data_IF_898894331328
#
_entry.id   IF_898894331328
#
_cell.length_a   1.000
_cell.length_b   1.000
_cell.length_c   1.000
_cell.angle_alpha   90.00
_cell.angle_beta   90.00
_cell.angle_gamma   90.00
#
_symmetry.space_group_name_H-M   'P 1'
#
loop_
_entity.id
_entity.type
_entity.pdbx_description
1 polymer ?
#
# COMPACT_ATOMS: atom_id res chain seq x y z
N UNK A 1 0.44 -23.63 6.27
CA UNK A 1 -0.51 -24.24 7.62
C UNK A 1 -0.80 -25.54 7.54
N UNK A 2 -0.57 -26.24 8.25
CA UNK A 2 -1.30 -27.83 8.19
C UNK A 2 -2.61 -27.71 9.10
N UNK A 3 -3.03 -28.10 8.37
CA UNK A 3 -5.17 -28.17 8.97
C UNK A 3 -5.17 -28.87 10.08
N UNK A 4 -5.43 -28.90 10.61
CA UNK A 4 -5.99 -30.43 11.60
C UNK A 4 -6.91 -31.21 10.85
N UNK A 5 -6.68 -32.80 10.02
CA UNK A 5 -7.02 -33.37 9.83
C UNK A 5 -7.96 -34.49 10.54
N UNK A 6 -9.31 -34.43 10.92
CA UNK A 6 -9.76 -35.45 11.43
C UNK A 6 -9.72 -36.68 10.48
N UNK A 7 -9.25 -37.73 10.72
CA UNK A 7 -9.13 -38.76 9.58
C UNK A 7 -9.67 -40.07 10.17
N UNK A 8 -10.87 -39.99 10.21
CA UNK A 8 -11.96 -41.11 10.56
C UNK A 8 -11.30 -42.64 10.07
N UNK A 9 -11.01 -43.54 10.75
CA UNK A 9 -10.00 -44.50 10.31
C UNK A 9 -11.03 -45.77 10.50
N UNK A 10 -12.26 -46.14 10.40
CA UNK A 10 -12.94 -48.13 10.45
C UNK A 10 -11.86 -48.45 11.01
N UNK A 11 -10.86 -49.17 10.53
CA UNK A 11 -10.02 -49.98 10.95
C UNK A 11 -9.75 -50.32 12.68
N UNK A 12 -9.17 -48.91 13.11
CA UNK A 12 -8.87 -48.83 14.38
C UNK A 12 -10.30 -48.47 15.23
N UNK A 13 -11.24 -47.98 14.63
CA UNK A 13 -12.57 -47.84 15.62
C UNK A 13 -13.10 -49.73 15.56
N UNK A 14 -12.66 -50.41 14.74
CA UNK A 14 -13.11 -51.57 15.23
C UNK A 14 -11.93 -52.19 16.24
N UNK A 15 -11.10 -51.83 16.37
CA UNK A 15 -9.73 -52.45 17.24
C UNK A 15 -9.69 -52.06 18.27
N UNK A 16 -10.36 -50.53 18.53
CA UNK A 16 -10.45 -50.50 19.77
C UNK A 16 -12.10 -50.87 20.63
N UNK A 17 -12.85 -50.85 19.44
CA UNK A 17 -14.02 -52.08 20.03
C UNK A 17 -14.25 -52.69 20.35
N UNK A 18 -13.10 -54.21 19.57
CA UNK A 18 -12.95 -55.17 20.20
C UNK A 18 -12.02 -55.09 21.37
N UNK A 19 -11.30 -54.10 21.81
CA UNK A 19 -10.43 -54.25 23.04
C UNK A 19 -11.74 -54.12 24.01
N UNK A 20 -12.57 -52.89 23.48
CA UNK A 20 -13.51 -52.63 24.78
C UNK A 20 -14.19 -54.17 25.25
N UNK A 21 -14.66 -54.88 24.10
CA UNK A 21 -15.50 -56.12 24.53
C UNK A 21 -14.87 -57.24 25.30
N UNK A 22 -13.10 -57.07 24.70
CA UNK A 22 -12.45 -58.38 25.61
C UNK A 22 -12.25 -57.85 27.10
N UNK A 23 -11.77 -56.09 27.05
CA UNK A 23 -11.69 -56.29 28.42
C UNK A 23 -13.00 -56.64 29.16
N UNK A 24 -14.29 -56.51 28.90
CA UNK A 24 -15.17 -56.48 30.18
C UNK A 24 -15.70 -57.53 29.67
N UNK A 25 -15.55 -58.85 28.99
CA UNK A 25 -15.24 -60.02 29.17
C UNK A 25 -13.86 -60.51 29.92
N UNK A 26 -13.24 -60.32 29.79
CA UNK A 26 -11.94 -60.75 30.59
C UNK A 26 -12.64 -60.33 32.72
N UNK A 27 -13.01 -59.06 32.34
CA UNK A 27 -13.19 -58.77 33.49
C UNK A 27 -14.64 -59.54 34.60
N UNK A 28 -15.43 -59.67 33.60
CA UNK A 28 -16.81 -60.52 34.04
C UNK A 28 -15.63 -61.87 34.26
N UNK A 29 -15.96 -62.20 33.52
CA UNK A 29 -14.79 -64.02 34.19
C UNK A 29 -13.93 -63.94 34.99
N UNK A 30 -12.97 -63.15 34.99
CA UNK A 30 -12.28 -62.97 36.36
C UNK A 30 -13.14 -63.12 37.83
N UNK A 31 -14.83 -62.52 37.53
CA UNK A 31 -15.26 -62.32 38.74
C UNK A 31 -16.52 -63.37 38.38
N UNK A 32 -16.41 -64.39 38.16
CA UNK A 32 -16.74 -66.14 37.68
C UNK A 32 -18.15 -65.65 37.01
N UNK A 33 -18.61 -64.97 36.63
CA UNK A 33 -19.59 -64.78 35.70
C UNK A 33 -19.55 -64.95 33.99
N UNK A 34 -20.77 -65.37 33.47
CA UNK A 34 -20.55 -65.06 32.15
C UNK A 34 -21.42 -63.71 31.36
N UNK A 35 -20.64 -62.74 31.07
CA UNK A 35 -20.94 -61.08 30.82
C UNK A 35 -22.46 -61.56 30.07
N UNK A 36 -23.37 -60.89 30.26
CA UNK A 36 -24.63 -60.99 29.86
C UNK A 36 -24.18 -59.95 28.24
N UNK A 37 -25.11 -60.17 27.07
CA UNK A 37 -24.52 -59.23 25.92
C UNK A 37 -24.61 -58.00 26.19
N UNK A 38 -25.81 -57.14 27.00
CA UNK A 38 -25.92 -55.81 27.29
C UNK A 38 -24.43 -55.51 27.89
N UNK A 39 -23.95 -56.09 28.64
CA UNK A 39 -22.20 -55.61 29.42
C UNK A 39 -21.66 -55.38 27.67
N UNK A 40 -21.60 -56.44 27.34
CA UNK A 40 -20.17 -56.42 25.97
C UNK A 40 -20.82 -55.26 24.91
N UNK A 41 -21.85 -54.97 24.88
CA UNK A 41 -22.29 -53.66 24.33
C UNK A 41 -21.93 -52.41 24.61
N UNK A 42 -21.88 -52.24 26.50
CA UNK A 42 -21.22 -51.26 26.93
C UNK A 42 -19.81 -50.96 26.90
N UNK A 43 -19.02 -52.04 26.82
CA UNK A 43 -17.39 -52.21 26.54
C UNK A 43 -17.17 -51.65 25.03
N UNK A 44 -18.05 -52.40 24.31
CA UNK A 44 -18.04 -51.52 22.70
C UNK A 44 -18.60 -50.18 22.39
N UNK A 45 -19.40 -49.56 23.61
CA UNK A 45 -19.23 -48.42 23.42
C UNK A 45 -18.04 -47.40 23.95
N UNK A 46 -17.88 -48.22 25.22
CA UNK A 46 -16.42 -47.69 25.74
C UNK A 46 -15.31 -47.08 24.68
N UNK A 47 -14.82 -48.52 23.99
CA UNK A 47 -13.96 -49.08 22.97
C UNK A 47 -14.22 -47.58 21.95
N UNK A 48 -15.70 -47.71 21.34
CA UNK A 48 -15.69 -46.54 20.70
C UNK A 48 -15.46 -44.95 20.56
N UNK A 49 -15.87 -44.79 22.11
CA UNK A 49 -15.44 -43.62 22.18
C UNK A 49 -13.77 -43.26 22.93
N UNK A 50 -13.06 -43.82 23.01
CA UNK A 50 -11.62 -43.82 23.74
C UNK A 50 -11.59 -43.86 21.86
N UNK A 51 -11.65 -44.26 21.00
CA UNK A 51 -10.78 -43.92 19.59
C UNK A 51 -11.65 -42.56 19.44
N UNK A 52 -13.02 -41.97 19.42
CA UNK A 52 -12.97 -40.79 19.16
C UNK A 52 -12.72 -39.98 19.56
N UNK A 53 -12.47 -39.55 20.99
CA UNK A 53 -11.80 -39.01 21.94
C UNK A 53 -9.83 -38.91 21.29
N UNK A 54 -9.47 -39.81 21.61
CA UNK A 54 -8.43 -39.60 20.27
C UNK A 54 -7.79 -39.59 19.49
N UNK A 55 -8.90 -39.94 17.92
CA UNK A 55 -9.40 -39.62 16.92
C UNK A 55 -8.77 -37.90 17.07
N UNK A 56 -9.84 -37.23 17.73
CA UNK A 56 -10.14 -35.82 17.81
C UNK A 56 -8.97 -35.30 18.39
N UNK A 57 -8.71 -35.57 19.59
CA UNK A 57 -7.50 -34.50 20.41
C UNK A 57 -6.24 -35.16 19.76
N UNK A 58 -6.11 -36.09 18.73
CA UNK A 58 -4.82 -36.12 17.94
C UNK A 58 -5.03 -35.01 16.51
N UNK A 59 -6.06 -35.05 15.92
CA UNK A 59 -6.57 -34.17 14.71
C UNK A 59 -6.25 -32.73 15.20
N UNK A 60 -6.96 -32.42 16.77
CA UNK A 60 -6.87 -30.98 16.82
C UNK A 60 -5.36 -30.41 17.31
N UNK A 61 -4.88 -31.07 18.58
CA UNK A 61 -3.40 -31.07 19.12
C UNK A 61 -2.40 -31.57 18.10
N UNK A 62 -2.51 -32.67 17.88
CA UNK A 62 -1.03 -33.61 17.41
C UNK A 62 -0.40 -33.08 16.21
N UNK A 63 -0.69 -32.01 15.80
CA UNK A 63 0.12 -31.71 14.47
C UNK A 63 1.07 -30.08 15.24
N UNK A 64 0.88 -30.06 16.46
CA UNK A 64 1.62 -28.89 17.66
C UNK A 64 2.57 -29.53 18.12
N UNK A 65 2.60 -31.05 17.89
CA UNK A 65 3.97 -32.14 18.63
C UNK A 65 4.85 -32.04 17.61
N UNK A 66 4.51 -31.86 16.08
CA UNK A 66 5.15 -31.41 15.05
C UNK A 66 6.56 -30.58 15.47
N UNK A 67 6.03 -29.56 15.82
CA UNK A 67 6.95 -28.18 15.88
C UNK A 67 7.82 -28.31 17.17
N UNK A 68 7.59 -29.40 17.99
CA UNK A 68 8.72 -29.74 19.92
C UNK A 68 9.85 -30.50 19.12
N UNK A 69 10.88 -30.31 20.10
CA UNK A 69 11.98 -30.59 20.22
C UNK A 69 11.78 -32.14 20.34
N UNK A 70 12.97 -32.89 19.44
CA UNK A 70 12.47 -34.21 19.14
C UNK A 70 12.64 -35.46 20.45
N UNK A 71 13.07 -34.95 21.18
CA UNK A 71 13.46 -35.52 22.52
C UNK A 71 12.01 -35.44 23.45
N UNK A 72 11.06 -34.68 23.23
CA UNK A 72 9.75 -34.22 24.03
C UNK A 72 8.35 -34.33 22.77
N UNK A 73 8.30 -34.77 21.51
CA UNK A 73 7.99 -35.27 20.99
C UNK A 73 7.43 -36.59 21.10
N UNK A 74 7.72 -37.83 21.47
CA UNK A 74 7.23 -39.02 21.57
C UNK A 74 6.46 -38.93 23.11
N UNK A 75 7.11 -38.10 24.32
CA UNK A 75 6.34 -38.41 25.76
C UNK A 75 5.04 -37.62 25.18
N UNK A 76 5.01 -36.49 24.59
CA UNK A 76 3.92 -35.71 24.38
C UNK A 76 3.06 -36.20 24.00
N UNK A 77 3.26 -37.15 22.74
CA UNK A 77 2.50 -37.57 21.96
C UNK A 77 1.69 -38.99 23.18
N UNK A 78 2.25 -39.96 23.63
CA UNK A 78 1.96 -40.92 24.64
C UNK A 78 1.33 -40.09 26.05
N UNK A 79 1.90 -38.60 26.19
CA UNK A 79 0.49 -38.38 27.18
C UNK A 79 -0.95 -38.14 26.61
N UNK A 80 -0.79 -37.57 25.41
CA UNK A 80 -2.01 -36.97 24.96
C UNK A 80 -2.44 -38.31 24.43
N UNK A 81 -2.05 -39.05 24.44
CA UNK A 81 -2.80 -40.63 23.95
C UNK A 81 -3.10 -40.96 25.64
N UNK A 82 -2.49 -41.34 26.76
CA UNK A 82 -3.41 -41.15 27.67
C UNK A 82 -4.67 -40.47 28.41
N UNK A 83 -4.21 -38.95 27.99
CA UNK A 83 -5.66 -38.10 28.48
C UNK A 83 -6.91 -38.60 27.74
N UNK A 84 -6.14 -39.01 25.97
CA UNK A 84 -7.71 -38.86 25.20
C UNK A 84 -8.43 -40.45 25.57
N UNK A 85 -7.75 -41.59 26.07
CA UNK A 85 -8.18 -42.97 26.59
C UNK A 85 -8.99 -42.93 27.81
N UNK A 86 -8.44 -42.11 28.77
CA UNK A 86 -8.58 -41.30 30.02
C UNK A 86 -10.43 -41.20 30.16
N UNK A 87 -10.34 -39.51 28.71
CA UNK A 87 -11.92 -38.96 28.34
C UNK A 87 -12.85 -39.96 27.86
N UNK A 88 -12.13 -40.59 26.94
CA UNK A 88 -12.68 -41.33 25.78
C UNK A 88 -13.37 -42.61 26.58
N UNK A 89 -12.75 -43.05 27.95
CA UNK A 89 -13.41 -44.46 28.52
C UNK A 89 -14.71 -43.39 29.95
N UNK A 90 -13.87 -42.09 29.81
CA UNK A 90 -15.07 -41.98 31.21
C UNK A 90 -16.58 -41.62 30.57
N UNK A 91 -16.80 -40.65 29.20
CA UNK A 91 -17.94 -40.12 27.97
C UNK A 91 -18.28 -41.90 27.82
N UNK A 92 -17.06 -43.20 27.26
CA UNK A 92 -18.30 -44.58 27.03
C UNK A 92 -18.89 -44.48 28.09
N UNK A 93 -18.23 -45.00 29.67
CA UNK A 93 -18.75 -45.44 30.59
C UNK A 93 -20.30 -44.68 31.04
N UNK A 94 -20.00 -43.42 31.27
CA UNK A 94 -21.08 -42.58 31.32
C UNK A 94 -22.38 -42.73 30.06
N UNK A 95 -22.54 -43.02 28.94
CA UNK A 95 -23.58 -43.74 27.60
C UNK A 95 -23.63 -44.54 27.91
N UNK A 96 -22.66 -45.54 28.55
CA UNK A 96 -22.76 -46.85 28.10
C UNK A 96 -23.91 -47.45 29.78
N UNK A 97 -23.86 -46.86 30.70
CA UNK A 97 -24.40 -46.94 31.72
C UNK A 97 -25.61 -46.53 31.79
N UNK A 98 -25.84 -45.04 30.95
CA UNK A 98 -27.36 -44.57 30.54
C UNK A 98 -28.44 -45.71 29.64
N UNK A 99 -27.25 -46.12 28.46
CA UNK A 99 -28.27 -46.83 28.02
C UNK A 99 -28.73 -48.70 28.30
N UNK A 100 -27.44 -48.94 29.19
CA UNK A 100 -27.88 -50.05 29.88
C UNK A 100 -28.88 -50.27 31.17
N UNK A 101 -29.05 -49.24 31.75
CA UNK A 101 -29.59 -49.10 33.37
C UNK A 101 -30.91 -48.19 32.79
N UNK A 102 -30.94 -47.39 31.98
CA UNK A 102 -32.67 -47.17 31.72
C UNK A 102 -32.70 -45.94 32.60
N UNK A 103 -32.05 -45.72 33.57
CA UNK A 103 -32.34 -44.76 34.48
C UNK A 103 -31.60 -43.05 34.01
N UNK A 104 -31.99 -41.73 34.46
CA UNK A 104 -31.27 -40.70 34.08
C UNK A 104 -30.35 -41.28 35.58
N UNK A 105 -28.76 -41.15 35.22
CA UNK A 105 -28.07 -41.73 36.30
C UNK A 105 -27.93 -40.52 37.02
N UNK A 106 -28.07 -39.62 36.67
CA UNK A 106 -27.78 -38.19 37.54
C UNK A 106 -28.80 -37.90 39.00
N UNK A 107 -29.41 -38.91 39.35
CA UNK A 107 -30.39 -38.73 40.49
C UNK A 107 -30.05 -39.85 41.58
N UNK A 108 -30.15 -41.37 40.66
CA UNK A 108 -29.25 -42.22 42.27
C UNK A 108 -28.10 -42.90 42.17
N UNK A 109 -27.48 -42.99 40.87
CA UNK A 109 -26.34 -43.68 40.45
C UNK A 109 -24.77 -42.99 41.21
N UNK A 110 -24.56 -41.73 41.43
CA UNK A 110 -23.41 -41.12 41.79
C UNK A 110 -24.12 -40.08 43.12
N UNK A 111 -22.56 -39.82 44.04
CA UNK A 111 -22.60 -39.75 45.49
C UNK A 111 -22.94 -37.92 44.57
N UNK A 112 -22.87 -36.99 45.74
CA UNK A 112 -23.07 -35.61 45.67
C UNK A 112 -21.35 -35.22 45.00
N UNK A 113 -20.15 -36.10 45.86
CA UNK A 113 -19.31 -35.47 45.26
C UNK A 113 -18.86 -35.41 43.84
N UNK A 114 -19.46 -36.78 43.51
CA UNK A 114 -18.89 -37.28 42.21
C UNK A 114 -20.01 -36.14 40.85
N UNK A 115 -21.17 -35.82 41.17
CA UNK A 115 -21.65 -34.91 40.73
C UNK A 115 -21.15 -33.41 40.19
N UNK A 116 -20.30 -33.10 41.22
CA UNK A 116 -19.48 -31.72 41.65
C UNK A 116 -18.29 -32.20 40.80
N UNK A 117 -17.46 -32.95 40.66
CA UNK A 117 -16.62 -33.59 39.70
C UNK A 117 -16.32 -33.47 38.38
N UNK A 118 -17.67 -33.94 38.04
CA UNK A 118 -18.41 -33.89 36.68
C UNK A 118 -18.71 -32.55 35.99
N UNK A 119 -19.47 -31.65 36.97
CA UNK A 119 -19.83 -30.75 36.48
C UNK A 119 -18.29 -29.36 36.59
N UNK A 120 -17.25 -30.11 37.39
CA UNK A 120 -16.05 -29.02 37.19
C UNK A 120 -15.27 -29.84 36.33
N UNK A 121 -15.52 -31.32 35.61
CA UNK A 121 -14.71 -31.50 34.57
C UNK A 121 -15.44 -30.94 33.23
N UNK A 122 -16.22 -30.67 32.99
CA UNK A 122 -17.04 -30.08 32.01
C UNK A 122 -17.00 -28.83 32.11
N UNK A 123 -16.68 -28.13 33.05
CA UNK A 123 -16.50 -26.52 33.06
C UNK A 123 -15.37 -26.59 32.67
N UNK A 124 -14.22 -26.74 32.99
CA UNK A 124 -12.67 -27.07 32.27
C UNK A 124 -12.50 -27.05 31.05
N UNK A 125 -13.34 -28.50 30.69
CA UNK A 125 -13.26 -28.59 28.84
C UNK A 125 -13.77 -27.33 28.32
N UNK A 126 -15.13 -27.00 28.75
CA UNK A 126 -15.98 -25.96 27.90
C UNK A 126 -14.61 -24.49 28.01
N UNK A 127 -14.30 -24.39 29.19
CA UNK A 127 -13.22 -23.07 29.19
C UNK A 127 -11.84 -23.10 28.41
N UNK A 128 -11.43 -24.74 28.39
CA UNK A 128 -10.29 -24.88 27.84
C UNK A 128 -10.69 -24.81 26.10
N UNK A 129 -11.75 -25.01 25.95
CA UNK A 129 -12.29 -25.06 24.21
C UNK A 129 -12.82 -23.57 24.22
N UNK A 130 -12.83 -22.45 24.62
CA UNK A 130 -13.62 -21.28 24.56
C UNK A 130 -11.99 -20.44 24.79
N UNK A 131 -10.94 -20.80 25.74
CA UNK A 131 -9.01 -20.07 25.24
C UNK A 131 -8.79 -20.51 24.17
N UNK A 132 -8.48 -22.58 23.79
CA UNK A 132 -7.75 -22.68 22.48
C UNK A 132 -8.73 -21.67 21.49
N UNK A 133 -10.04 -21.39 21.09
CA UNK A 133 -10.73 -20.49 20.48
C UNK A 133 -10.19 -19.33 20.24
N UNK A 134 -9.86 -18.74 21.26
CA UNK A 134 -10.12 -17.54 21.51
C UNK A 134 -8.17 -16.82 21.05
N UNK A 135 -7.29 -18.02 21.59
CA UNK A 135 -5.93 -18.30 20.70
C UNK A 135 -5.81 -18.16 19.39
N UNK A 136 -6.25 -18.80 18.61
CA UNK A 136 -7.11 -19.55 17.65
C UNK A 136 -6.86 -17.77 16.62
N UNK A 137 -8.35 -17.21 16.88
CA UNK A 137 -8.79 -16.13 16.58
C UNK A 137 -7.34 -14.83 16.77
N UNK A 138 -7.23 -14.96 17.86
CA UNK A 138 -6.08 -13.94 18.29
C UNK A 138 -5.19 -13.75 16.99
N UNK A 139 -4.14 -15.30 17.03
CA UNK A 139 -2.90 -15.74 16.19
C UNK A 139 -4.05 -15.42 14.98
N UNK A 140 -4.89 -15.60 14.23
CA UNK A 140 -5.24 -14.91 12.81
C UNK A 140 -4.78 -13.51 12.58
N UNK A 141 -5.84 -13.25 13.52
CA UNK A 141 -5.82 -11.75 13.39
C UNK A 141 -4.29 -10.97 13.87
N UNK A 142 -3.37 -11.63 14.66
CA UNK A 142 -1.97 -11.52 14.30
C UNK A 142 -1.52 -11.47 13.52
N UNK A 143 -0.96 -12.39 12.81
CA UNK A 143 -0.74 -12.76 11.21
C UNK A 143 -1.09 -11.91 10.26
N UNK A 144 -2.75 -11.85 10.63
CA UNK A 144 -3.24 -11.07 9.12
C UNK A 144 -2.69 -9.24 9.17
N UNK A 145 -2.76 -8.81 10.93
CA UNK A 145 -2.01 -7.57 10.86
C UNK A 145 -0.34 -7.77 10.42
N UNK A 146 0.39 -8.43 10.76
CA UNK A 146 1.83 -8.62 10.57
C UNK A 146 2.02 -8.52 9.02
N UNK A 147 1.33 -9.30 8.12
CA UNK A 147 1.03 -9.44 6.65
C UNK A 147 0.93 -8.34 5.79
N UNK A 148 -0.24 -7.57 6.23
CA UNK A 148 -0.61 -6.45 5.38
C UNK A 148 0.26 -5.36 6.18
N UNK A 149 1.01 -5.43 7.24
CA UNK A 149 1.82 -4.77 7.65
C UNK A 149 3.29 -4.79 6.62
N UNK A 150 3.74 -5.87 6.41
CA UNK A 150 4.64 -6.23 5.39
C UNK A 150 4.63 -5.84 4.01
N UNK A 151 3.12 -6.15 3.56
CA UNK A 151 2.96 -5.66 2.08
C UNK A 151 3.19 -4.11 2.09
N UNK A 152 2.25 -3.43 3.12
CA UNK A 152 1.96 -1.87 2.68
C UNK A 152 3.89 -1.15 3.62
N UNK A 153 4.76 -2.04 4.24
CA UNK A 153 6.52 -1.89 4.45
C UNK A 153 6.95 -1.88 2.77
N UNK A 154 6.76 -3.08 2.12
CA UNK A 154 6.80 -3.31 0.72
C UNK A 154 6.56 -2.42 -0.15
N UNK A 155 5.45 -1.69 -0.32
CA UNK A 155 5.20 -0.83 -1.00
C UNK A 155 5.44 0.27 -0.97
N UNK A 156 6.02 0.93 0.24
CA UNK A 156 6.60 2.16 0.48
C UNK A 156 7.85 2.42 -0.27
N UNK A 157 8.74 0.92 0.14
CA UNK A 157 9.95 0.92 -0.16
C UNK A 157 10.19 0.88 -1.58
N UNK A 158 9.23 0.57 -2.52
CA UNK A 158 9.09 0.57 -3.99
C UNK A 158 9.01 2.10 -4.35
N UNK A 159 7.64 2.56 -3.62
CA UNK A 159 7.73 4.07 -3.97
C UNK A 159 8.77 4.86 -3.40
N UNK A 160 9.13 4.53 -2.08
CA UNK A 160 10.98 5.63 -2.25
C UNK A 160 11.50 5.25 -3.31
N UNK A 161 11.85 4.06 -3.53
CA UNK A 161 12.65 3.78 -4.70
C UNK A 161 12.13 4.50 -5.68
N UNK A 162 11.14 4.60 -6.18
CA UNK A 162 10.55 5.66 -7.23
C UNK A 162 10.89 6.91 -7.51
N UNK A 163 10.44 7.77 -5.75
CA UNK A 163 10.76 9.13 -5.61
C UNK A 163 12.34 8.90 -5.92
N UNK A 164 13.58 8.35 -5.43
CA UNK A 164 14.62 8.11 -5.99
C UNK A 164 15.09 8.56 -7.21
N UNK A 165 14.75 7.60 -7.99
CA UNK A 165 14.95 7.86 -9.15
C UNK A 165 14.20 8.78 -9.76
N UNK A 166 12.78 9.36 -9.91
CA UNK A 166 12.51 10.47 -10.18
C UNK A 166 13.58 11.47 -10.03
N UNK A 167 13.81 11.90 -8.62
CA UNK A 167 14.75 12.82 -8.32
C UNK A 167 16.22 12.93 -9.38
N UNK A 168 16.43 11.55 -9.42
CA UNK A 168 18.09 11.57 -9.61
C UNK A 168 18.04 12.25 -11.54
N UNK A 169 16.47 12.02 -11.81
CA UNK A 169 15.93 12.67 -13.34
C UNK A 169 15.64 14.16 -13.61
N UNK A 170 15.66 14.81 -12.62
CA UNK A 170 15.39 16.02 -12.53
C UNK A 170 16.86 16.99 -12.38
N UNK A 171 17.12 17.84 -13.19
CA UNK A 171 18.21 18.78 -12.94
C UNK A 171 18.59 19.42 -11.41
N UNK A 172 19.96 19.62 -11.09
CA UNK A 172 20.06 20.06 -10.07
C UNK A 172 19.26 21.62 -10.06
N UNK A 173 18.73 21.94 -8.61
CA UNK A 173 18.04 22.86 -8.25
C UNK A 173 18.10 24.43 -8.46
N UNK A 174 19.34 24.68 -8.71
CA UNK A 174 20.23 25.88 -9.13
C UNK A 174 21.35 25.45 -10.18
N UNK A 175 20.88 26.50 -10.91
CA UNK A 175 22.37 25.99 -11.98
C UNK A 175 22.03 27.97 -13.03
N UNK A 176 23.54 27.91 -12.96
CA UNK A 176 24.23 28.84 -12.82
C UNK A 176 24.91 29.05 -14.91
N UNK A 177 24.99 29.95 -15.18
CA UNK A 177 25.29 29.81 -16.82
C UNK A 177 26.05 31.68 -17.13
N UNK A 178 26.61 31.75 -18.25
CA UNK A 178 27.30 33.27 -18.39
C UNK A 178 26.06 34.27 -18.45
N UNK A 179 25.89 35.26 -17.47
CA UNK A 179 24.55 35.91 -17.95
C UNK A 179 23.12 35.57 -17.18
N UNK A 180 23.25 34.54 -16.11
CA UNK A 180 21.96 34.38 -16.04
C UNK A 180 22.32 33.08 -14.84
N UNK A 181 21.18 32.73 -14.06
CA UNK A 181 21.00 32.11 -13.15
C UNK A 181 19.35 31.19 -13.24
N UNK A 182 19.13 29.83 -13.25
CA UNK A 182 18.21 29.39 -13.24
C UNK A 182 17.80 28.54 -11.71
N UNK A 183 16.55 29.25 -11.16
CA UNK A 183 16.70 27.95 -9.63
C UNK A 183 15.12 27.62 -9.87
N UNK A 184 14.78 26.32 -9.65
CA UNK A 184 13.65 25.31 -9.59
C UNK A 184 13.20 24.59 -8.17
N UNK A 185 12.07 24.57 -8.22
CA UNK A 185 11.95 24.07 -6.78
C UNK A 185 10.38 23.10 -7.59
N UNK A 186 10.39 22.02 -7.42
CA UNK A 186 9.45 20.87 -7.08
C UNK A 186 8.99 20.08 -5.97
N UNK A 187 7.46 20.63 -5.36
CA UNK A 187 6.78 19.89 -4.10
C UNK A 187 5.83 19.48 -4.23
N UNK A 188 6.32 17.76 -4.40
CA UNK A 188 5.05 16.81 -4.92
C UNK A 188 3.80 16.64 -3.57
N UNK A 189 2.31 16.71 -4.07
CA UNK A 189 1.86 16.54 -3.70
C UNK A 189 1.59 14.97 -2.94
N UNK A 190 2.40 14.05 -3.72
CA UNK A 190 2.19 12.49 -3.46
C UNK A 190 3.73 12.29 -3.47
N UNK A 191 4.08 10.76 -3.55
CA UNK A 191 5.20 10.12 -2.91
C UNK A 191 6.12 10.18 -4.48
N UNK A 192 5.39 10.66 -5.51
CA UNK A 192 6.23 10.97 -6.85
C UNK A 192 5.24 12.28 -7.58
N UNK A 193 5.62 12.82 -8.42
CA UNK A 193 5.00 14.16 -8.81
C UNK A 193 5.21 13.69 -10.33
N UNK A 194 3.78 14.01 -11.30
CA UNK A 194 3.42 14.07 -12.36
C UNK A 194 4.11 15.19 -13.11
N UNK A 195 4.27 16.56 -12.44
CA UNK A 195 4.97 17.49 -12.72
C UNK A 195 6.52 17.25 -13.05
N UNK A 196 7.39 18.00 -13.78
CA UNK A 196 8.79 17.77 -13.76
C UNK A 196 9.06 19.41 -14.44
N UNK A 197 10.47 19.56 -14.72
CA UNK A 197 11.19 20.92 -14.95
C UNK A 197 12.49 19.69 -15.62
N UNK A 198 12.98 20.75 -17.06
CA UNK A 198 14.10 19.93 -17.08
C UNK A 198 15.00 21.88 -18.22
N UNK A 199 16.30 21.85 -18.26
CA UNK A 199 17.46 22.28 -18.61
C UNK A 199 17.90 21.90 -19.47
N UNK A 200 18.07 22.87 -20.84
CA UNK A 200 18.64 21.91 -21.76
C UNK A 200 19.49 23.24 -22.38
N UNK A 201 21.26 22.91 -22.41
CA UNK A 201 21.70 23.72 -23.24
C UNK A 201 21.92 23.68 -24.96
N UNK A 202 22.29 24.89 -25.43
CA UNK A 202 22.00 24.61 -26.96
C UNK A 202 23.74 25.45 -27.11
N UNK A 203 23.94 25.00 -28.56
CA UNK A 203 25.03 24.73 -29.17
C UNK A 203 25.39 26.35 -29.13
N UNK A 204 23.95 27.12 -28.99
CA UNK A 204 24.54 28.54 -30.09
C UNK A 204 24.24 29.40 -28.43
N UNK A 205 24.67 28.88 -27.35
CA UNK A 205 24.09 29.23 -25.98
C UNK A 205 23.57 29.60 -25.81
N UNK A 206 22.31 29.72 -25.95
CA UNK A 206 20.82 29.36 -25.67
C UNK A 206 20.53 28.54 -24.86
N UNK A 207 19.66 28.82 -23.68
CA UNK A 207 19.26 27.72 -22.88
C UNK A 207 17.76 27.59 -22.66
N UNK A 208 17.34 26.34 -23.04
CA UNK A 208 15.91 25.77 -22.93
C UNK A 208 15.77 25.44 -21.58
N UNK A 209 14.22 26.09 -21.10
CA UNK A 209 13.43 25.90 -19.82
C UNK A 209 12.60 24.98 -20.13
N UNK A 210 11.69 24.27 -19.51
CA UNK A 210 10.83 23.03 -19.15
C UNK A 210 10.09 23.01 -18.43
N UNK A 211 8.72 23.40 -18.05
CA UNK A 211 8.08 22.89 -17.13
C UNK A 211 6.19 22.17 -17.87
N UNK A 212 6.54 21.18 -17.23
CA UNK A 212 5.50 20.30 -17.82
C UNK A 212 4.80 19.44 -16.41
N UNK A 213 3.44 19.47 -16.35
CA UNK A 213 2.67 18.91 -15.76
C UNK A 213 1.97 17.09 -16.51
N UNK A 214 2.12 16.21 -16.32
CA UNK A 214 1.64 15.20 -16.53
C UNK A 214 0.19 14.58 -16.09
N UNK A 215 -0.83 14.46 -16.66
CA UNK A 215 -2.03 14.05 -16.71
C UNK A 215 -2.14 12.53 -15.96
N UNK A 216 -2.79 12.69 -14.72
CA UNK A 216 -2.88 11.28 -13.62
C UNK A 216 -1.86 11.53 -12.47
N UNK A 217 -1.37 10.60 -11.55
CA UNK A 217 -1.26 10.81 -10.55
C UNK A 217 0.27 9.15 -10.26
N UNK A 218 1.35 9.41 -9.09
CA UNK A 218 2.03 8.63 -9.04
C UNK A 218 2.74 8.09 -10.11
N UNK A 219 2.96 6.31 -10.05
CA UNK A 219 4.15 5.88 -10.85
C UNK A 219 4.07 6.31 -12.51
N UNK A 220 2.83 6.12 -12.77
CA UNK A 220 2.08 6.19 -14.02
C UNK A 220 2.47 6.80 -14.91
N UNK A 221 2.17 8.68 -14.43
CA UNK A 221 2.66 9.71 -14.76
C UNK A 221 4.08 10.25 -14.85
N UNK A 222 4.95 9.81 -14.02
CA UNK A 222 6.68 9.25 -13.99
C UNK A 222 7.27 8.69 -14.99
N UNK A 223 6.08 7.80 -15.46
CA UNK A 223 6.88 6.97 -16.70
C UNK A 223 6.68 7.72 -17.79
N UNK A 224 5.37 8.62 -17.88
CA UNK A 224 4.94 9.12 -18.69
C UNK A 224 6.36 10.60 -19.04
N UNK A 225 6.40 11.06 -18.15
CA UNK A 225 7.61 12.27 -17.41
C UNK A 225 8.93 11.43 -17.71
N UNK A 226 9.41 10.45 -17.65
CA UNK A 226 10.75 9.78 -18.34
C UNK A 226 10.66 10.25 -19.88
N UNK A 227 9.99 9.40 -20.35
CA UNK A 227 9.74 9.33 -21.86
C UNK A 227 9.75 11.13 -22.04
N UNK A 228 8.77 11.69 -21.96
CA UNK A 228 9.00 13.11 -22.27
C UNK A 228 10.42 13.61 -22.19
N UNK A 229 11.16 13.56 -20.86
CA UNK A 229 12.32 13.97 -20.93
C UNK A 229 13.34 13.52 -21.78
N UNK A 230 13.28 12.27 -21.92
CA UNK A 230 14.29 11.18 -22.73
C UNK A 230 13.53 11.45 -24.04
N UNK A 231 12.93 12.43 -24.59
CA UNK A 231 12.56 12.66 -26.33
C UNK A 231 13.07 14.28 -26.66
N UNK A 232 12.75 14.54 -25.34
CA UNK A 232 13.02 16.18 -25.45
C UNK A 232 14.24 16.65 -26.22
N UNK A 233 15.08 16.67 -25.55
CA UNK A 233 16.67 16.79 -26.59
C UNK A 233 16.76 16.65 -28.01
N UNK A 234 16.00 15.62 -28.08
CA UNK A 234 15.96 15.42 -29.99
C UNK A 234 15.22 16.25 -30.62
N UNK A 235 13.98 16.76 -29.98
CA UNK A 235 13.45 17.76 -30.89
C UNK A 235 13.57 19.27 -30.70
N UNK A 236 14.04 19.62 -29.34
CA UNK A 236 14.42 20.99 -29.08
C UNK A 236 15.34 21.78 -30.01
N UNK A 237 15.95 21.53 -30.83
CA UNK A 237 16.60 21.64 -31.73
C UNK A 237 16.38 23.33 -32.68
N UNK A 238 14.74 23.22 -32.98
CA UNK A 238 14.41 24.26 -33.70
C UNK A 238 13.56 25.54 -32.40
N UNK A 239 12.78 26.01 -33.23
CA UNK A 239 11.88 26.98 -32.55
C UNK A 239 11.17 26.63 -31.26
N UNK A 240 10.47 27.49 -30.37
CA UNK A 240 9.46 26.89 -29.02
C UNK A 240 8.79 25.93 -29.47
N UNK A 241 8.06 26.51 -30.53
CA UNK A 241 6.69 26.04 -31.31
C UNK A 241 6.57 25.24 -32.27
N UNK A 242 7.85 25.07 -33.31
CA UNK A 242 8.47 23.75 -33.58
C UNK A 242 8.95 22.54 -32.33
N UNK A 243 9.11 22.87 -31.93
CA UNK A 243 9.52 21.76 -31.08
C UNK A 243 8.09 21.31 -29.96
N UNK A 244 7.23 22.05 -29.52
CA UNK A 244 5.98 21.29 -29.00
C UNK A 244 5.39 20.68 -29.99
N UNK A 245 5.54 21.27 -31.19
CA UNK A 245 4.67 20.48 -31.97
C UNK A 245 5.04 19.13 -32.70
N UNK A 246 6.35 18.97 -32.96
CA UNK A 246 7.02 17.44 -32.89
C UNK A 246 6.91 16.88 -31.77
N UNK A 247 7.41 17.37 -30.32
CA UNK A 247 6.63 16.27 -29.50
C UNK A 247 5.69 16.12 -29.19
N UNK A 248 4.41 16.64 -29.36
CA UNK A 248 2.96 16.19 -29.52
C UNK A 248 2.83 15.65 -30.54
N UNK A 249 3.33 15.48 -31.85
CA UNK A 249 3.03 14.40 -32.84
C UNK A 249 3.89 13.11 -32.46
N UNK A 250 4.96 13.17 -31.43
CA UNK A 250 5.35 12.03 -31.25
C UNK A 250 4.48 11.54 -29.96
N UNK A 251 3.97 12.16 -28.80
CA UNK A 251 3.15 11.73 -27.97
C UNK A 251 2.11 11.34 -28.51
N UNK A 252 1.45 11.70 -29.00
CA UNK A 252 -0.12 11.56 -29.64
C UNK A 252 0.00 9.67 -30.43
N UNK A 253 0.42 9.59 -30.29
CA UNK A 253 1.12 8.30 -31.03
C UNK A 253 1.22 7.33 -29.86
N UNK A 254 1.42 7.45 -28.86
CA UNK A 254 2.16 6.96 -27.56
C UNK A 254 1.16 6.43 -26.09
N UNK A 255 0.47 7.92 -26.20
CA UNK A 255 -0.27 8.36 -25.14
C UNK A 255 -1.84 7.75 -25.07
N UNK A 256 -2.46 7.18 -23.79
CA UNK A 256 -3.56 6.93 -24.23
C UNK A 256 -4.67 7.64 -24.18
N UNK A 257 -6.09 7.48 -24.38
CA UNK A 257 -7.27 8.09 -24.36
C UNK A 257 -7.48 9.63 -23.26
N UNK A 258 -7.00 9.02 -22.59
CA UNK A 258 -6.77 10.33 -21.33
C UNK A 258 -5.64 10.31 -20.56
N UNK A 259 -4.53 10.27 -21.29
CA UNK A 259 -3.11 10.58 -21.02
C UNK A 259 -2.76 11.90 -21.76
N UNK A 260 -2.24 13.10 -21.04
CA UNK A 260 -2.11 14.23 -21.81
C UNK A 260 -0.73 15.07 -21.27
N UNK A 261 -0.01 15.53 -21.80
CA UNK A 261 1.06 16.57 -20.67
C UNK A 261 0.85 18.16 -21.24
N UNK A 262 0.42 18.56 -20.29
CA UNK A 262 0.72 20.19 -20.66
C UNK A 262 2.34 20.49 -20.35
N UNK A 263 2.66 21.16 -21.47
CA UNK A 263 3.95 21.86 -21.38
C UNK A 263 4.42 22.85 -21.54
N UNK A 264 5.29 23.75 -20.90
CA UNK A 264 5.63 25.09 -21.36
C UNK A 264 7.55 24.81 -21.81
N UNK A 265 7.59 24.97 -22.68
CA UNK A 265 9.03 25.62 -23.75
C UNK A 265 9.69 26.59 -23.64
N UNK A 266 10.07 27.38 -23.20
CA UNK A 266 10.81 28.44 -23.26
C UNK A 266 12.54 28.34 -23.80
N UNK A 267 13.23 29.29 -24.62
CA UNK A 267 14.41 28.97 -24.72
C UNK A 267 14.95 30.54 -24.96
N UNK A 268 16.26 30.36 -23.93
CA UNK A 268 16.78 32.13 -23.77
C UNK A 268 18.15 32.20 -23.92
N UNK A 269 18.12 33.38 -24.73
CA UNK A 269 19.46 33.70 -25.15
C UNK A 269 20.03 34.69 -24.59
N UNK A 270 21.19 34.78 -23.38
CA UNK A 270 21.94 35.25 -22.38
C UNK A 270 22.49 36.70 -22.81
N UNK A 271 23.07 36.37 -23.72
CA UNK A 271 23.75 37.42 -24.98
C UNK A 271 22.80 38.74 -24.84
N UNK A 272 21.89 38.57 -25.36
CA UNK A 272 20.66 39.55 -25.95
C UNK A 272 19.55 39.22 -24.91
N UNK A 273 19.37 38.97 -23.84
CA UNK A 273 18.26 38.79 -23.43
C UNK A 273 17.06 38.42 -23.94
N UNK A 274 17.11 37.73 -25.36
CA UNK A 274 15.59 37.39 -25.89
C UNK A 274 15.22 35.89 -25.36
N UNK A 275 13.64 35.98 -24.97
CA UNK A 275 13.23 35.41 -24.56
C UNK A 275 12.37 34.53 -25.29
N UNK A 276 12.06 33.76 -25.83
CA UNK A 276 10.73 32.94 -26.77
C UNK A 276 10.08 31.61 -25.95
N UNK A 277 8.55 31.55 -25.89
CA UNK A 277 7.91 30.73 -25.24
C UNK A 277 7.16 30.00 -25.71
N UNK A 278 6.02 28.88 -26.60
CA UNK A 278 5.52 28.03 -26.33
C UNK A 278 5.00 27.75 -24.90
N UNK A 279 3.30 27.41 -25.44
CA UNK A 279 2.56 26.41 -24.21
C UNK A 279 1.43 25.73 -24.86
N UNK A 280 2.22 24.44 -24.47
CA UNK A 280 0.97 23.65 -24.65
C UNK A 280 0.04 23.27 -23.08
N UNK A 281 -1.06 24.31 -22.47
CA UNK A 281 -1.69 23.99 -21.81
C UNK A 281 -1.27 24.32 -20.26
N UNK A 282 -0.20 24.99 -19.83
CA UNK A 282 0.18 25.33 -18.64
C UNK A 282 -0.29 27.07 -18.28
N UNK A 283 0.05 26.82 -17.51
CA UNK A 283 -0.43 28.47 -16.95
C UNK A 283 0.33 29.43 -17.56
N UNK A 284 -0.01 30.91 -17.85
CA UNK A 284 0.83 31.75 -18.27
C UNK A 284 2.09 32.29 -17.26
N UNK A 285 3.10 32.26 -18.06
CA UNK A 285 4.02 32.39 -17.22
C UNK A 285 4.11 34.21 -16.25
N UNK A 286 5.25 34.44 -15.21
CA UNK A 286 5.08 35.94 -14.92
C UNK A 286 6.65 36.28 -15.42
N UNK A 287 6.66 37.76 -15.85
CA UNK A 287 8.24 38.96 -15.67
C UNK A 287 7.95 39.26 -14.37
N UNK A 288 8.87 39.11 -13.55
CA UNK A 288 8.63 40.37 -12.06
C UNK A 288 10.29 40.65 -12.72
N UNK A 289 9.82 42.38 -12.74
CA UNK A 289 10.79 43.73 -13.14
C UNK A 289 10.55 44.34 -11.90
N UNK A 290 11.60 45.18 -11.79
CA UNK A 290 11.40 46.22 -10.51
C UNK A 290 9.92 46.17 -9.39
N UNK A 291 10.27 44.75 -8.77
CA UNK A 291 9.08 44.41 -8.02
C UNK A 291 7.41 43.96 -8.00
N UNK A 292 7.38 44.48 -9.57
CA UNK A 292 6.39 44.28 -10.47
C UNK A 292 5.81 43.15 -11.26
N UNK A 293 4.91 42.15 -10.78
CA UNK A 293 5.00 40.84 -11.82
C UNK A 293 3.11 41.02 -12.72
N UNK A 294 4.03 41.31 -13.87
CA UNK A 294 2.99 40.79 -15.01
C UNK A 294 3.28 39.20 -15.83
N UNK A 295 1.55 38.84 -16.05
CA UNK A 295 1.55 37.84 -17.05
C UNK A 295 2.11 38.10 -18.28
N UNK A 296 2.72 36.82 -18.66
CA UNK A 296 2.90 36.69 -19.96
C UNK A 296 1.77 35.78 -21.08
N UNK A 297 1.07 36.40 -21.59
CA UNK A 297 -0.44 35.44 -22.26
C UNK A 297 0.36 34.91 -23.62
N UNK A 298 0.37 33.57 -23.33
CA UNK A 298 0.91 32.74 -24.55
C UNK A 298 -0.25 32.57 -25.29
N UNK A 299 -0.30 33.26 -26.54
CA UNK A 299 -1.33 33.19 -27.70
C UNK A 299 -1.42 31.89 -28.28
N UNK A 300 -2.49 31.40 -29.18
CA UNK A 300 -2.55 30.38 -30.11
C UNK A 300 -3.45 29.14 -29.28
N UNK A 301 -3.03 27.97 -29.97
CA UNK A 301 -4.00 26.96 -29.41
C UNK A 301 -3.13 26.34 -28.34
N UNK A 302 -3.87 26.48 -27.07
CA UNK A 302 -3.17 25.91 -25.83
C UNK A 302 -3.41 24.01 -25.47
N UNK A 303 -4.10 23.30 -26.35
CA UNK A 303 -4.17 22.08 -26.11
C UNK A 303 -3.39 21.32 -25.41
N UNK A 304 -3.12 20.97 -24.46
CA UNK A 304 -2.21 19.69 -24.38
C UNK A 304 -1.50 18.57 -24.74
N UNK A 305 -0.17 18.12 -25.06
CA UNK A 305 0.97 17.39 -25.70
C UNK A 305 -0.06 16.06 -25.39
N UNK A 306 -0.42 15.22 -26.45
CA UNK A 306 -0.74 14.35 -26.87
C UNK A 306 -2.47 14.10 -27.07
N UNK A 307 -3.05 15.08 -26.53
CA UNK A 307 -4.57 15.23 -26.51
C UNK A 307 -5.13 15.58 -27.92
N UNK A 308 -4.26 15.79 -29.05
CA UNK A 308 -4.34 15.93 -29.93
C UNK A 308 -3.54 15.65 -31.46
N UNK A 309 -3.46 14.99 -32.33
CA UNK A 309 -2.53 14.91 -33.24
C UNK A 309 -1.85 16.49 -34.12
N UNK A 310 -3.02 16.91 -34.31
CA UNK A 310 -2.73 18.10 -35.12
C UNK A 310 -3.05 19.40 -34.23
N UNK A 311 -2.43 20.34 -33.83
CA UNK A 311 -2.22 21.30 -33.01
C UNK A 311 -0.73 22.02 -33.43
N UNK A 312 -1.40 23.63 -33.60
CA UNK A 312 -0.63 24.65 -33.90
C UNK A 312 -0.26 25.34 -32.57
N UNK A 313 0.95 25.30 -32.21
CA UNK A 313 1.23 26.35 -31.09
C UNK A 313 2.18 27.35 -31.59
N UNK A 314 1.73 28.73 -31.15
CA UNK A 314 2.74 29.75 -30.93
C UNK A 314 3.51 30.07 -30.54
N UNK A 315 4.22 31.01 -30.70
CA UNK A 315 5.35 31.71 -29.46
C UNK A 315 5.32 33.11 -29.82
N UNK A 316 5.64 33.00 -28.15
CA UNK A 316 5.64 34.83 -27.83
C UNK A 316 7.19 35.10 -27.44
N UNK A 317 7.47 36.17 -27.55
CA UNK A 317 8.74 37.19 -27.48
C UNK A 317 8.60 38.01 -26.32
N UNK A 318 9.32 37.85 -25.43
CA UNK A 318 9.69 38.48 -24.64
C UNK A 318 11.39 38.90 -24.70
N UNK A 319 11.56 40.32 -23.94
CA UNK A 319 13.19 41.08 -23.39
C UNK A 319 13.09 41.10 -22.61
N UNK A 320 14.04 40.50 -21.91
CA UNK A 320 14.61 40.21 -20.41
C UNK A 320 15.44 41.17 -20.40
N UNK A 321 15.59 41.99 -18.98
CA UNK A 321 16.97 43.09 -18.39
C UNK A 321 17.53 42.67 -17.54
N UNK A 322 18.82 42.52 -17.47
CA UNK A 322 19.24 42.11 -16.15
C UNK A 322 18.94 42.41 -15.28
N UNK A 323 18.40 41.73 -14.00
CA UNK A 323 17.88 41.67 -12.87
C UNK A 323 16.20 41.55 -13.04
N UNK A 324 15.52 41.36 -13.96
CA UNK A 324 14.73 40.28 -14.33
C UNK A 324 14.14 39.51 -14.22
N UNK A 325 13.43 38.69 -13.75
CA UNK A 325 13.05 37.25 -13.32
C UNK A 325 12.22 37.10 -14.67
N UNK A 326 11.78 35.72 -15.26
CA UNK A 326 10.85 35.02 -15.82
C UNK A 326 10.80 33.64 -15.13
N UNK A 327 9.28 33.53 -14.44
CA UNK A 327 8.86 33.01 -13.58
C UNK A 327 7.77 31.54 -14.30
N UNK A 328 7.93 30.60 -14.59
CA UNK A 328 6.82 29.63 -14.93
C UNK A 328 6.66 28.55 -13.68
N UNK A 329 5.30 28.30 -13.64
CA UNK A 329 4.71 27.31 -12.81
C UNK A 329 3.78 26.59 -13.29
N UNK A 330 3.53 25.57 -12.55
CA UNK A 330 2.75 24.49 -12.45
C UNK A 330 1.16 24.97 -12.43
N UNK A 331 0.02 24.63 -12.42
CA UNK A 331 -1.72 24.89 -11.85
C UNK A 331 -1.50 24.46 -10.86
N UNK A 332 -0.74 23.76 -9.72
CA UNK A 332 -0.97 23.28 -8.57
C UNK A 332 -0.75 24.82 -7.45
N UNK A 333 0.09 25.29 -8.07
CA UNK A 333 0.11 26.46 -7.07
C UNK A 333 -1.15 27.40 -7.48
N UNK A 334 -1.63 28.01 -7.92
CA UNK A 334 -2.54 29.04 -8.00
C UNK A 334 -3.91 28.28 -8.02
N UNK A 335 -4.09 26.76 -7.96
CA UNK A 335 -5.43 26.55 -7.79
C UNK A 335 -4.97 26.12 -6.32
N UNK A 336 -4.02 26.04 -5.90
CA UNK A 336 -4.17 25.22 -4.35
C UNK A 336 -5.19 26.07 -3.42
N UNK A 337 -6.01 25.50 -2.38
CA UNK A 337 -7.58 25.65 -1.84
C UNK A 337 -6.56 26.62 -0.81
N UNK A 338 -7.10 27.59 -0.96
CA UNK A 338 -7.60 28.25 0.35
C UNK A 338 -8.24 27.84 1.50
N UNK A 339 -8.17 28.31 2.95
CA UNK A 339 -9.30 28.12 4.36
C UNK A 339 -10.80 27.89 3.82
N UNK A 340 -11.00 29.11 2.69
CA UNK A 340 -11.86 29.23 2.47
C UNK A 340 -13.06 28.26 1.67
N UNK A 341 -12.00 27.14 1.14
CA UNK A 341 -12.03 26.43 -0.14
C UNK A 341 -12.32 26.49 -1.03
N UNK A 342 -11.81 28.28 -1.32
CA UNK A 342 -11.86 28.18 -2.99
C UNK A 342 -9.99 28.24 -3.69
N UNK A 343 -9.91 28.81 -4.56
CA UNK A 343 -8.35 28.34 -5.31
C UNK A 343 -7.49 29.79 -5.02
N UNK A 344 -6.58 29.32 -4.83
CA UNK A 344 -5.52 30.79 -4.27
C UNK A 344 -5.75 32.08 -5.39
N UNK A 345 -6.03 31.78 -6.75
CA UNK A 345 -6.21 32.30 -8.03
C UNK A 345 -5.09 33.08 -8.05
N UNK A 346 -5.00 33.54 -9.49
CA UNK A 346 -4.08 33.96 -10.21
C UNK A 346 -3.60 35.41 -9.92
N UNK A 347 -4.73 36.46 -9.15
CA UNK A 347 -4.58 37.47 -9.17
C UNK A 347 -3.61 37.91 -7.76
N UNK A 348 -4.45 37.19 -6.51
CA UNK A 348 -3.13 36.72 -5.19
C UNK A 348 -1.74 36.30 -5.64
N UNK A 349 -1.59 35.08 -6.26
CA UNK A 349 -0.49 34.74 -6.78
C UNK A 349 0.58 36.33 -7.46
N UNK A 350 -0.11 37.17 -8.35
CA UNK A 350 0.68 38.16 -8.83
C UNK A 350 0.55 39.02 -7.75
N UNK A 351 -0.10 39.36 -6.69
CA UNK A 351 0.78 40.02 -5.53
C UNK A 351 1.31 39.42 -4.96
N UNK A 352 1.73 38.33 -4.76
CA UNK A 352 2.46 37.33 -3.61
C UNK A 352 3.87 37.86 -4.47
N UNK A 353 3.66 37.63 -5.82
CA UNK A 353 5.09 37.51 -6.89
C UNK A 353 5.75 39.28 -6.49
N UNK A 354 4.58 39.77 -6.49
CA UNK A 354 4.54 41.76 -6.39
C UNK A 354 6.03 42.46 -5.48
N UNK A 355 5.38 41.44 -4.35
CA UNK A 355 5.82 41.63 -2.39
C UNK A 355 6.97 41.06 -2.30
N UNK A 356 7.52 40.47 -2.78
CA UNK A 356 8.64 39.77 -2.72
C UNK A 356 9.96 40.95 -3.34
N UNK A 357 10.74 40.86 -2.55
CA UNK A 357 11.96 41.79 -2.55
C UNK A 357 13.36 40.55 -2.94
N UNK A 358 13.97 41.01 -3.91
CA UNK A 358 14.55 40.28 -5.02
C UNK A 358 16.00 39.75 -4.19
N UNK A 359 15.85 39.58 -3.21
CA UNK A 359 16.88 39.29 -2.29
C UNK A 359 16.65 37.72 -1.94
N UNK A 360 18.26 36.99 -1.80
CA UNK A 360 17.91 35.73 -1.10
C UNK A 360 17.33 34.83 -1.80
N UNK A 361 16.99 32.99 -1.71
CA UNK A 361 16.57 33.00 -2.38
C UNK A 361 14.74 33.34 -2.94
N UNK A 362 14.66 33.84 -3.68
CA UNK A 362 13.19 34.29 -3.95
C UNK A 362 12.11 33.34 -4.36
N UNK A 363 12.30 32.21 -4.67
CA UNK A 363 11.61 31.33 -5.01
C UNK A 363 11.02 30.67 -3.87
N UNK A 364 12.08 30.48 -2.43
CA UNK A 364 11.83 30.05 -1.58
C UNK A 364 10.72 30.50 -0.77
N UNK A 365 10.85 32.26 -1.02
CA UNK A 365 10.14 32.66 -0.20
C UNK A 365 8.88 33.02 -0.91
N UNK A 366 9.00 33.11 -2.21
CA UNK A 366 7.67 33.08 -2.55
C UNK A 366 6.44 31.47 -2.41
N UNK A 367 7.09 30.27 -2.14
CA UNK A 367 6.69 29.75 -2.07
C UNK A 367 5.85 29.85 -0.50
N UNK A 368 6.89 29.87 -0.03
CA UNK A 368 6.19 30.03 1.42
C UNK A 368 5.30 30.93 1.84
N UNK A 369 5.55 32.18 1.20
CA UNK A 369 4.49 32.89 1.37
C UNK A 369 2.92 32.31 0.62
N UNK A 370 3.20 31.44 -0.49
CA UNK A 370 1.87 30.90 -0.97
C UNK A 370 1.44 29.49 -0.17
N UNK A 371 2.07 29.15 0.58
CA UNK A 371 1.86 28.11 1.62
C UNK A 371 1.15 28.63 2.75
N UNK A 372 1.74 29.84 3.30
CA UNK A 372 0.80 30.60 4.20
C UNK A 372 -0.66 30.80 4.04
N UNK A 373 -0.68 30.95 2.68
CA UNK A 373 -2.20 31.42 2.18
C UNK A 373 -3.38 30.32 1.95
N UNK A 374 -2.58 28.74 2.00
CA UNK A 374 -3.32 27.94 1.59
C UNK A 374 -2.98 26.87 2.80
N UNK A 375 -4.17 25.54 2.36
CA UNK A 375 -4.57 24.74 3.36
C UNK A 375 -3.54 23.70 3.48
N UNK A 376 -3.61 23.16 2.22
CA UNK A 376 -2.92 21.98 1.73
C UNK A 376 -1.79 22.02 0.16
N UNK A 377 -1.43 20.89 -0.60
CA UNK A 377 -1.29 20.66 -1.61
C UNK A 377 -1.86 19.65 -2.12
N UNK A 378 -2.86 20.32 -2.60
CA UNK A 378 -3.52 18.68 -3.58
C UNK A 378 -3.10 18.42 -4.77
N UNK A 379 -2.17 19.08 -5.62
CA UNK A 379 -1.27 18.57 -6.65
C UNK A 379 -0.33 19.15 -6.62
N UNK A 380 0.91 18.69 -7.62
CA UNK A 380 2.25 18.91 -7.20
C UNK A 380 2.27 20.59 -7.69
N UNK A 381 3.88 20.83 -6.72
CA UNK A 381 3.94 22.47 -7.14
C UNK A 381 5.15 22.30 -8.05
N UNK A 382 5.39 22.61 -8.82
CA UNK A 382 6.93 23.21 -10.08
C UNK A 382 6.64 24.78 -10.31
N UNK A 383 7.72 24.92 -9.51
CA UNK A 383 8.19 26.45 -9.95
C UNK A 383 9.47 26.17 -10.83
N UNK A 384 9.82 27.64 -11.43
CA UNK A 384 11.25 27.55 -12.18
C UNK A 384 11.41 29.36 -12.44
N UNK A 385 12.46 29.87 -11.98
CA UNK A 385 12.87 31.38 -12.05
C UNK A 385 14.36 31.19 -12.77
N UNK A 386 13.85 31.77 -14.27
CA UNK A 386 15.23 32.31 -14.74
C UNK A 386 15.24 33.92 -14.04
N UNK A 387 16.88 34.11 -14.06
CA UNK A 387 16.79 35.24 -13.45
C UNK A 387 18.14 36.03 -14.81
N UNK A 388 18.05 36.82 -14.98
CA UNK A 388 19.13 37.21 -16.06
C UNK A 388 20.02 38.63 -15.18
N UNK A 389 21.48 37.99 -15.61
CA UNK A 389 22.25 38.75 -14.53
C UNK A 389 23.20 39.69 -15.52
#
# INVERSE_FOLDING_TARGET
MRQPRFNFRLRWALSSIAVGIILTTAFEFGAGHRPPLRLLMGGAIVGLCIYAASASLHGLIGCHFDDLKASLRIPARILLGILAGAIGWFVGFVISALILTGHPLFSEAFGSEERALLAVALMITILFGALAHGYEELRRRLTDSVEKLKEREFAEKELELAREIQARLLPPPLIEGDGFSITARNVPAHFVAGDFFDVLRHEDGSVGIVIADVSGKGIGASLIMASVKAVLPFVANGSVEDTLSRLNRRLASQLGKREFVALAYARFQPVTGRLQIANAGMPDPYIISNGSASPVPVTGERLPLGARSDVHYDAVEVQLRPGDRFFLLSDGIPEAPRPNGEPLGYDALRETLSGVPPDGDWIDTVLARVRAQVQGIDDDWTAVVLERR
#
